data_IF_850633576596
#
_entry.id   IF_850633576596
#
_cell.length_a   1.000
_cell.length_b   1.000
_cell.length_c   1.000
_cell.angle_alpha   90.00
_cell.angle_beta   90.00
_cell.angle_gamma   90.00
#
_symmetry.space_group_name_H-M   'P 1'
#
loop_
_entity.id
_entity.type
_entity.pdbx_description
1 polymer ?
#
# COMPACT_ATOMS: atom_id res chain seq x y z
N UNK A 1 0.22 -20.44 15.98
CA UNK A 1 -0.91 -19.64 15.28
C UNK A 1 -1.82 -20.68 15.22
N UNK A 2 -3.02 -19.90 15.61
CA UNK A 2 -4.47 -21.02 15.16
C UNK A 2 -4.63 -21.08 13.62
N UNK A 3 -4.75 -21.78 13.33
CA UNK A 3 -5.49 -22.73 12.17
C UNK A 3 -7.18 -21.74 11.68
N UNK A 4 -7.36 -20.99 10.74
CA UNK A 4 -8.74 -20.35 10.33
C UNK A 4 -9.56 -21.64 10.33
N UNK A 5 -10.61 -21.21 9.78
CA UNK A 5 -12.15 -22.54 9.97
C UNK A 5 -11.67 -23.16 8.71
N UNK A 6 -11.48 -22.26 7.92
CA UNK A 6 -11.37 -22.19 5.91
C UNK A 6 -9.98 -23.34 5.63
N UNK A 7 -9.00 -23.09 6.43
CA UNK A 7 -8.18 -23.67 6.48
C UNK A 7 -8.12 -25.16 6.97
N UNK A 8 -8.96 -25.35 8.10
CA UNK A 8 -9.03 -26.87 8.36
C UNK A 8 -10.19 -27.65 7.72
N UNK A 9 -11.06 -27.07 7.08
CA UNK A 9 -12.28 -27.45 6.15
C UNK A 9 -11.92 -28.51 4.80
N UNK A 10 -10.37 -27.50 4.29
CA UNK A 10 -9.88 -27.78 3.06
C UNK A 10 -8.84 -29.49 3.52
N UNK A 11 -8.40 -28.93 4.68
CA UNK A 11 -6.73 -30.09 4.84
C UNK A 11 -8.16 -31.40 5.26
N UNK A 12 -9.16 -31.21 5.89
CA UNK A 12 -9.91 -32.17 5.97
C UNK A 12 -10.56 -32.71 4.77
N UNK A 13 -11.09 -32.35 3.76
CA UNK A 13 -11.39 -32.68 2.61
C UNK A 13 -10.36 -33.67 1.69
N UNK A 14 -9.25 -32.68 1.71
CA UNK A 14 -7.55 -33.28 1.23
C UNK A 14 -7.64 -34.70 2.24
N UNK A 15 -7.51 -35.13 2.87
CA UNK A 15 -7.32 -36.05 3.27
C UNK A 15 -8.57 -37.28 3.24
N UNK A 16 -9.54 -36.92 3.27
CA UNK A 16 -10.57 -37.98 2.88
C UNK A 16 -10.99 -38.03 1.53
N UNK A 17 -10.02 -37.32 1.04
CA UNK A 17 -10.39 -37.46 -0.51
C UNK A 17 -12.07 -36.89 -0.99
N UNK A 18 -12.62 -36.28 0.15
CA UNK A 18 -13.93 -35.77 -0.09
C UNK A 18 -13.72 -34.26 -1.22
N UNK A 19 -14.97 -34.06 -1.59
CA UNK A 19 -15.38 -32.38 -2.02
C UNK A 19 -15.63 -31.47 -1.01
N UNK A 20 -15.17 -30.11 -0.86
CA UNK A 20 -15.57 -28.89 0.03
C UNK A 20 -16.05 -28.13 -0.96
N UNK A 21 -16.76 -27.47 -0.38
CA UNK A 21 -17.46 -25.80 -1.05
C UNK A 21 -15.98 -24.91 -1.12
N UNK A 22 -15.41 -24.63 -0.09
CA UNK A 22 -14.20 -23.55 0.04
C UNK A 22 -13.21 -23.94 -0.75
N UNK A 23 -13.11 -25.28 -1.37
CA UNK A 23 -12.52 -25.49 -2.69
C UNK A 23 -12.45 -24.69 -4.08
N UNK A 24 -13.98 -24.04 -4.06
CA UNK A 24 -14.12 -23.42 -5.14
C UNK A 24 -14.30 -22.49 -4.88
N UNK A 25 -14.30 -21.62 -3.74
CA UNK A 25 -13.88 -20.35 -3.69
C UNK A 25 -12.89 -19.16 -4.85
N UNK A 26 -13.18 -18.82 -5.45
CA UNK A 26 -12.35 -17.74 -6.09
C UNK A 26 -10.82 -17.58 -5.50
N UNK A 27 -10.18 -17.84 -5.04
CA UNK A 27 -8.83 -18.61 -5.29
C UNK A 27 -7.92 -16.96 -5.94
N UNK A 28 -7.33 -15.77 -4.70
CA UNK A 28 -6.54 -14.61 -5.73
C UNK A 28 -5.11 -15.39 -6.02
N UNK A 29 -5.18 -16.08 -6.48
CA UNK A 29 -3.56 -16.88 -6.56
C UNK A 29 -2.96 -16.24 -7.65
N UNK A 30 -3.81 -15.79 -8.90
CA UNK A 30 -3.29 -14.78 -9.88
C UNK A 30 -3.08 -13.45 -9.66
N UNK A 31 -3.52 -12.91 -9.32
CA UNK A 31 -3.52 -11.51 -8.46
C UNK A 31 -2.18 -11.31 -7.17
N UNK A 32 -2.06 -11.88 -7.00
CA UNK A 32 -0.54 -12.30 -5.92
C UNK A 32 1.11 -11.84 -6.83
N UNK A 33 0.31 -11.63 -7.91
CA UNK A 33 2.09 -11.13 -8.56
C UNK A 33 1.82 -9.66 -8.58
N UNK A 34 0.40 -9.03 -8.84
CA UNK A 34 0.56 -7.61 -8.01
C UNK A 34 -0.12 -6.91 -7.48
N UNK A 35 -0.10 -6.39 -6.36
CA UNK A 35 -0.98 -5.66 -5.50
C UNK A 35 -2.17 -4.76 -5.97
N UNK A 36 -3.60 -5.49 -5.63
CA UNK A 36 -4.51 -4.97 -6.22
C UNK A 36 -4.91 -3.55 -5.50
N UNK A 37 -4.61 -2.98 -4.68
CA UNK A 37 -5.06 -1.80 -3.78
C UNK A 37 -5.17 -1.08 -5.24
N UNK A 38 -5.74 0.05 -5.14
CA UNK A 38 -6.06 1.33 -5.74
C UNK A 38 -4.78 2.00 -5.46
N UNK A 39 -4.05 3.00 -6.25
CA UNK A 39 -2.76 3.88 -6.17
C UNK A 39 -3.59 4.83 -5.74
N UNK A 40 -3.38 5.54 -5.20
CA UNK A 40 -3.82 7.58 -5.16
C UNK A 40 -2.57 8.21 -5.40
N UNK A 41 -2.02 9.02 -5.96
CA UNK A 41 -1.18 10.34 -6.16
C UNK A 41 -1.41 10.83 -4.71
N UNK A 42 -0.43 11.50 -4.04
CA UNK A 42 -0.43 11.83 -2.93
C UNK A 42 -1.26 13.29 -2.75
N UNK A 43 -2.31 14.16 -2.01
CA UNK A 43 -2.67 15.36 -2.06
C UNK A 43 -1.65 15.94 -2.06
N UNK A 44 -2.55 17.48 -2.29
CA UNK A 44 -1.70 18.32 -1.88
C UNK A 44 -0.61 18.53 -0.53
N UNK A 45 -1.54 19.01 0.38
CA UNK A 45 -1.28 18.98 2.18
C UNK A 45 0.08 17.64 2.04
N UNK A 46 0.14 16.52 1.79
CA UNK A 46 0.63 15.59 2.08
C UNK A 46 1.94 15.53 1.13
N UNK A 47 2.01 16.10 -0.13
CA UNK A 47 3.20 16.82 -0.72
C UNK A 47 3.97 18.04 0.04
N UNK A 48 3.20 19.09 0.09
CA UNK A 48 3.92 20.14 1.05
C UNK A 48 4.62 19.38 2.27
N UNK A 49 4.38 18.99 2.73
CA UNK A 49 4.46 18.13 4.38
C UNK A 49 6.10 17.18 3.69
N UNK A 50 6.02 17.18 2.38
CA UNK A 50 6.90 15.70 2.40
C UNK A 50 8.24 16.89 1.77
N UNK A 51 8.99 16.99 3.52
CA UNK A 51 10.09 17.55 3.14
C UNK A 51 11.55 16.46 2.50
N UNK A 52 11.31 16.66 1.45
CA UNK A 52 12.23 15.41 0.69
C UNK A 52 13.65 16.05 0.17
N UNK A 53 13.78 17.45 -0.23
CA UNK A 53 14.76 18.34 -0.71
C UNK A 53 15.08 19.51 0.15
N UNK A 54 15.56 19.51 1.81
CA UNK A 54 15.85 20.44 2.74
C UNK A 54 16.84 21.41 1.93
N UNK A 55 16.94 22.55 1.44
CA UNK A 55 18.13 23.83 1.40
C UNK A 55 18.52 24.08 2.25
N UNK A 56 19.58 23.78 2.65
CA UNK A 56 20.57 24.17 4.20
C UNK A 56 20.16 26.17 3.93
N UNK A 57 19.53 26.50 4.58
CA UNK A 57 19.21 28.22 5.28
C UNK A 57 20.32 28.30 5.96
N UNK A 58 22.04 28.20 5.19
CA UNK A 58 23.26 28.81 5.76
C UNK A 58 23.17 29.71 5.80
N UNK A 59 23.06 30.87 6.98
CA UNK A 59 23.81 32.18 6.99
C UNK A 59 23.12 33.25 6.57
N UNK A 60 23.39 34.12 7.85
CA UNK A 60 22.63 35.41 7.92
C UNK A 60 22.81 36.48 6.51
N UNK A 61 21.97 35.94 4.92
CA UNK A 61 21.93 37.17 4.27
C UNK A 61 20.38 36.58 3.68
N UNK A 62 19.67 37.69 4.01
CA UNK A 62 18.56 38.11 2.76
C UNK A 62 18.45 37.72 1.46
N UNK A 63 18.12 36.35 0.75
CA UNK A 63 18.15 36.63 -0.75
C UNK A 63 17.16 37.33 -0.85
N UNK A 64 17.66 38.53 -1.32
CA UNK A 64 17.43 39.68 -2.70
C UNK A 64 16.36 38.88 -3.87
N UNK A 65 15.31 38.76 -3.62
CA UNK A 65 14.08 38.15 -4.27
C UNK A 65 12.79 38.62 -3.96
N UNK A 66 12.33 39.88 -3.71
CA UNK A 66 11.09 40.16 -3.86
C UNK A 66 11.47 41.21 -4.74
N UNK A 67 11.23 41.00 -6.38
CA UNK A 67 10.55 41.44 -7.45
C UNK A 67 9.41 41.88 -7.78
N UNK A 68 8.72 43.20 -8.06
CA UNK A 68 7.79 43.32 -8.44
C UNK A 68 6.67 44.14 -6.72
N UNK A 69 6.06 45.03 -7.06
CA UNK A 69 5.35 45.52 -8.00
C UNK A 69 5.52 47.33 -7.51
N UNK A 70 6.27 48.26 -8.89
CA UNK A 70 5.66 49.70 -8.79
C UNK A 70 4.76 50.02 -8.88
#
# INVERSE_FOLDING_TARGET
MARTRTQKALLKAERSGTWCAERNRRMNQDYGAISQHVRMTPGKRQQLNKVKHKERINGDGAPFACRLVS
#
